data_IF_394785055370
#
_entry.id   IF_394785055370
#
_cell.length_a   1.000
_cell.length_b   1.000
_cell.length_c   1.000
_cell.angle_alpha   90.00
_cell.angle_beta   90.00
_cell.angle_gamma   90.00
#
_symmetry.space_group_name_H-M   'P 1'
#
loop_
_entity.id
_entity.type
_entity.pdbx_description
1 polymer ?
#
# COMPACT_ATOMS: atom_id res chain seq x y z
N UNK A 1 11.59 -11.33 -6.68
CA UNK A 1 11.77 -10.66 -7.90
C UNK A 1 10.94 -9.24 -7.77
N UNK A 2 10.70 -8.28 -8.34
CA UNK A 2 10.14 -6.95 -7.85
C UNK A 2 8.20 -7.24 -7.77
N UNK A 3 7.64 -8.00 -8.54
CA UNK A 3 6.28 -8.58 -8.37
C UNK A 3 6.24 -9.28 -6.67
N UNK A 4 7.47 -10.47 -6.75
CA UNK A 4 6.88 -10.67 -5.08
C UNK A 4 7.41 -9.66 -4.00
N UNK A 5 7.94 -8.68 -4.11
CA UNK A 5 7.90 -7.65 -3.06
C UNK A 5 6.43 -7.03 -3.21
N UNK A 6 6.18 -6.69 -4.11
CA UNK A 6 4.76 -5.42 -4.39
C UNK A 6 3.47 -6.89 -3.52
N UNK A 7 3.73 -8.00 -4.08
CA UNK A 7 2.28 -9.26 -3.28
C UNK A 7 2.65 -9.45 -1.97
N UNK A 8 4.30 -9.56 -1.49
CA UNK A 8 4.26 -9.68 -0.03
C UNK A 8 3.89 -8.51 0.63
N UNK A 9 4.26 -7.61 0.26
CA UNK A 9 3.51 -5.85 0.98
C UNK A 9 1.73 -6.57 1.12
N UNK A 10 1.22 -6.32 -0.03
CA UNK A 10 -0.09 -6.74 -0.38
C UNK A 10 -0.66 -7.45 0.90
N UNK A 11 0.15 -8.66 1.08
CA UNK A 11 -0.41 -9.47 2.05
C UNK A 11 0.11 -9.35 3.07
N UNK A 12 0.95 -8.55 3.48
CA UNK A 12 1.20 -8.43 5.06
C UNK A 12 0.36 -6.67 5.65
N UNK A 13 -0.07 -6.01 4.51
CA UNK A 13 -1.19 -5.06 4.47
C UNK A 13 -2.45 -5.60 5.06
N UNK A 14 -2.93 -6.74 4.08
CA UNK A 14 -4.09 -7.44 4.54
C UNK A 14 -3.74 -8.11 5.77
N UNK A 15 -3.08 -8.61 6.71
CA UNK A 15 -2.42 -9.54 7.19
C UNK A 15 -3.20 -8.01 8.36
N UNK A 16 -1.77 -6.97 8.69
CA UNK A 16 -2.71 -5.59 9.71
C UNK A 16 -3.76 -5.70 9.42
N UNK A 17 -4.06 -5.39 8.13
CA UNK A 17 -5.74 -4.31 8.06
C UNK A 17 -6.62 -5.56 8.77
N UNK A 18 -6.38 -7.28 8.74
CA UNK A 18 -7.32 -7.91 9.31
C UNK A 18 -7.13 -7.55 10.84
N UNK A 19 -5.71 -7.88 11.48
CA UNK A 19 -5.85 -7.62 12.69
C UNK A 19 -5.89 -6.78 13.72
N UNK A 20 -5.51 -5.40 12.90
CA UNK A 20 -6.51 -3.83 13.14
C UNK A 20 -8.10 -4.18 13.59
N UNK A 21 -8.75 -4.53 12.36
CA UNK A 21 -9.98 -4.73 12.35
C UNK A 21 -10.94 -5.92 13.39
N UNK A 22 -9.78 -6.45 14.08
CA UNK A 22 -10.52 -7.88 15.50
C UNK A 22 -9.75 -7.18 16.70
N UNK A 23 -8.51 -6.11 16.45
CA UNK A 23 -8.42 -5.61 18.10
C UNK A 23 -9.77 -3.91 18.64
N UNK A 24 -10.92 -4.45 17.88
CA UNK A 24 -12.08 -3.79 18.61
C UNK A 24 -12.26 -3.79 19.77
N UNK A 25 -11.92 -4.93 20.11
CA UNK A 25 -12.14 -5.33 21.55
C UNK A 25 -11.13 -5.58 22.47
N UNK A 26 -9.35 -5.34 21.91
CA UNK A 26 -8.48 -5.36 22.52
C UNK A 26 -7.59 -3.60 22.21
N UNK A 27 -7.28 -3.54 24.02
CA UNK A 27 -6.57 -2.09 23.80
C UNK A 27 -6.25 -1.40 22.49
N UNK A 28 -6.79 0.20 23.08
CA UNK A 28 -5.86 1.50 22.56
C UNK A 28 -4.29 1.45 21.68
N UNK A 29 -3.88 0.49 22.96
CA UNK A 29 -2.23 0.96 22.47
C UNK A 29 -2.21 -0.20 21.22
N UNK A 30 -2.87 -1.38 20.95
CA UNK A 30 -2.48 -2.75 20.07
C UNK A 30 -2.99 -2.12 19.22
N UNK A 31 -4.10 -1.40 19.27
CA UNK A 31 -4.48 -0.89 17.48
C UNK A 31 -3.52 0.56 17.30
N UNK A 32 -2.87 1.42 17.90
CA UNK A 32 -1.93 2.33 18.09
C UNK A 32 -0.12 1.56 17.10
N UNK A 33 -0.31 0.43 17.73
CA UNK A 33 0.87 -0.38 17.12
C UNK A 33 0.74 -1.28 15.56
N UNK A 34 -0.42 -1.62 15.20
CA UNK A 34 -0.69 -2.12 14.42
C UNK A 34 -0.58 -1.58 13.00
N UNK A 35 -1.29 -0.52 13.28
CA UNK A 35 -1.38 1.31 12.52
C UNK A 35 -0.48 1.55 12.08
N UNK A 36 0.53 2.12 13.41
CA UNK A 36 1.73 2.50 13.09
C UNK A 36 2.88 1.54 12.15
N UNK A 37 2.54 0.20 12.52
CA UNK A 37 3.49 -0.82 11.68
C UNK A 37 2.52 -0.98 9.83
N UNK A 38 1.54 -0.54 9.68
CA UNK A 38 0.13 -0.89 8.73
C UNK A 38 0.93 0.85 7.77
N UNK A 39 1.22 1.86 8.40
CA UNK A 39 1.47 3.08 8.16
C UNK A 39 3.09 3.02 7.45
N UNK A 40 3.57 2.69 8.31
CA UNK A 40 5.26 2.23 7.19
C UNK A 40 5.34 1.71 6.41
N UNK A 41 4.46 0.34 6.63
CA UNK A 41 4.51 -0.69 5.35
C UNK A 41 4.10 0.37 4.04
N UNK A 42 2.77 0.78 4.40
CA UNK A 42 2.11 1.43 2.98
C UNK A 42 2.96 2.91 2.46
N UNK A 43 3.36 3.38 3.15
CA UNK A 43 4.55 4.31 3.18
C UNK A 43 5.76 3.54 2.33
N UNK A 44 6.33 2.78 2.84
CA UNK A 44 7.75 2.32 1.87
C UNK A 44 7.15 1.62 0.33
N UNK A 45 6.02 0.73 1.06
CA UNK A 45 5.30 0.44 -1.06
C UNK A 45 4.85 1.30 -1.79
N UNK A 46 4.31 2.29 -0.86
CA UNK A 46 3.70 3.52 -2.25
C UNK A 46 5.14 4.10 -2.65
N UNK A 47 6.45 4.15 -1.90
CA UNK A 47 7.22 4.92 -2.36
C UNK A 47 7.94 4.06 -3.53
N UNK A 48 7.56 2.72 -3.35
CA UNK A 48 8.88 1.97 -3.85
C UNK A 48 7.47 2.19 -5.11
N UNK A 49 6.43 1.79 -5.16
CA UNK A 49 5.84 2.60 -6.24
C UNK A 49 6.11 3.43 -7.07
N UNK A 50 6.55 4.59 -6.68
CA UNK A 50 6.80 5.76 -7.18
C UNK A 50 7.89 5.87 -7.79
N UNK A 51 8.44 5.13 -7.37
CA UNK A 51 10.00 5.30 -7.76
C UNK A 51 11.12 4.36 -8.37
N UNK A 52 10.39 3.16 -8.31
CA UNK A 52 11.07 1.96 -8.84
C UNK A 52 9.99 1.35 -9.83
N UNK A 53 8.45 1.31 -9.66
CA UNK A 53 7.63 0.19 -10.48
C UNK A 53 6.94 1.27 -11.47
N UNK A 54 6.13 2.54 -11.20
CA UNK A 54 5.43 3.46 -12.12
C UNK A 54 6.23 3.71 -13.27
N UNK A 55 7.73 4.33 -12.75
CA UNK A 55 8.66 4.88 -13.95
C UNK A 55 8.66 3.80 -15.06
N UNK A 56 8.49 2.55 -15.11
CA UNK A 56 9.24 1.60 -15.64
C UNK A 56 8.20 0.92 -16.59
N UNK A 57 6.84 0.82 -15.84
CA UNK A 57 5.85 0.81 -16.49
C UNK A 57 5.13 1.49 -17.66
N UNK A 58 5.86 3.05 -17.17
CA UNK A 58 5.32 4.27 -18.88
C UNK A 58 6.05 4.07 -19.42
N UNK A 59 7.04 3.50 -19.43
CA UNK A 59 7.82 2.79 -20.81
C UNK A 59 7.03 2.14 -22.12
N UNK A 60 6.45 1.13 -20.98
CA UNK A 60 5.64 0.27 -22.01
C UNK A 60 3.99 0.76 -22.09
N UNK A 61 3.56 1.66 -20.95
CA UNK A 61 2.35 1.80 -20.82
C UNK A 61 1.77 2.73 -22.41
N UNK A 62 0.86 1.97 -22.94
CA UNK A 62 0.31 2.65 -24.05
C UNK A 62 -1.15 4.29 -23.87
N UNK A 63 -1.31 3.99 -22.57
CA UNK A 63 -2.12 5.18 -22.26
C UNK A 63 -1.54 5.65 -20.81
N UNK A 64 -1.72 7.07 -20.34
CA UNK A 64 -1.03 7.26 -19.31
C UNK A 64 -1.65 6.70 -17.93
N UNK A 65 -2.99 7.36 -18.22
CA UNK A 65 -4.40 7.22 -17.01
C UNK A 65 -4.46 6.23 -16.23
N UNK A 66 -4.40 5.00 -16.79
CA UNK A 66 -4.51 3.48 -16.01
C UNK A 66 -3.27 3.41 -14.49
N UNK A 67 -1.60 4.24 -14.90
CA UNK A 67 -0.86 4.72 -14.10
C UNK A 67 -0.96 5.74 -12.72
N UNK A 68 -1.42 6.82 -13.72
CA UNK A 68 -2.41 7.72 -12.50
C UNK A 68 -3.22 7.96 -11.85
N UNK A 69 -4.15 6.81 -12.10
CA UNK A 69 -5.27 6.41 -11.36
C UNK A 69 -4.61 5.38 -10.29
N UNK A 70 -3.35 4.81 -10.44
CA UNK A 70 -2.91 3.65 -9.23
C UNK A 70 -1.94 4.96 -8.39
N UNK A 71 -1.57 6.01 -9.04
CA UNK A 71 -0.48 6.95 -8.22
C UNK A 71 -1.85 7.48 -7.15
N UNK A 72 -2.24 8.14 -7.69
CA UNK A 72 -3.53 8.66 -7.18
C UNK A 72 -4.17 7.79 -5.81
N UNK A 73 -4.84 6.62 -6.05
CA UNK A 73 -5.14 5.66 -4.88
C UNK A 73 -4.17 5.59 -3.99
N UNK A 74 -3.00 5.20 -4.38
CA UNK A 74 -1.79 5.23 -3.37
C UNK A 74 -1.40 6.52 -2.67
N UNK A 75 -1.68 7.61 -2.98
CA UNK A 75 -1.71 9.15 -2.19
C UNK A 75 -2.98 9.17 -1.30
N UNK A 76 -4.19 8.49 -1.57
CA UNK A 76 -5.46 8.60 -0.95
C UNK A 76 -5.45 7.48 0.22
N UNK A 77 -5.07 6.40 -0.08
CA UNK A 77 -4.85 5.35 0.53
C UNK A 77 -3.36 5.53 1.93
N UNK A 78 -2.31 6.16 1.56
CA UNK A 78 -1.17 6.97 2.15
C UNK A 78 -1.61 8.12 3.33
N UNK A 79 -2.38 8.75 2.83
CA UNK A 79 -3.08 10.37 3.76
C UNK A 79 -4.03 9.39 4.73
N UNK A 80 -4.82 8.36 4.53
CA UNK A 80 -6.06 7.94 5.29
C UNK A 80 -5.66 6.99 5.82
N UNK A 81 -4.41 6.45 5.79
CA UNK A 81 -3.68 5.34 6.74
C UNK A 81 -2.80 5.78 7.61
N UNK A 82 -2.04 6.93 6.92
CA UNK A 82 -1.73 7.74 8.37
C UNK A 82 -2.57 8.98 9.24
N UNK A 83 -3.48 9.32 8.87
CA UNK A 83 -4.20 10.13 9.72
C UNK A 83 -4.95 9.23 10.78
N UNK A 84 -5.46 7.69 10.02
CA UNK A 84 -5.41 6.45 11.21
C UNK A 84 -4.44 6.52 11.87
N UNK A 85 -3.40 5.98 11.44
CA UNK A 85 -2.85 6.11 12.44
C UNK A 85 -2.16 7.20 13.65
N UNK A 86 -1.99 8.55 13.48
CA UNK A 86 -1.79 9.21 14.13
C UNK A 86 -2.57 9.43 15.44
N UNK A 87 -4.20 9.23 15.16
CA UNK A 87 -5.32 8.73 16.13
C UNK A 87 -5.53 7.50 16.57
N UNK A 88 -5.07 6.50 16.21
CA UNK A 88 -5.03 5.26 16.68
C UNK A 88 -5.09 5.16 18.42
N UNK A 89 -4.02 6.34 19.29
CA UNK A 89 -3.80 6.13 20.32
C UNK A 89 -5.00 6.95 20.90
N UNK A 90 -5.42 7.71 20.27
CA UNK A 90 -6.68 8.86 20.57
C UNK A 90 -7.97 7.97 21.38
N UNK A 91 -8.04 8.35 22.71
CA UNK A 91 -8.95 7.69 24.09
C UNK A 91 -10.32 8.62 23.93
N UNK A 92 -9.48 9.72 23.34
CA UNK A 92 -10.47 11.35 24.00
C UNK A 92 -12.00 11.34 22.84
N UNK A 93 -11.74 11.50 21.47
CA UNK A 93 -12.75 11.25 20.66
C UNK A 93 -14.05 9.96 20.89
N UNK A 94 -15.03 10.23 20.86
CA UNK A 94 -15.65 8.95 20.63
C UNK A 94 -15.34 8.48 19.37
N UNK A 95 -15.06 7.14 20.08
CA UNK A 95 -14.30 6.06 19.03
C UNK A 95 -15.11 5.86 17.81
N UNK A 96 -16.07 6.66 17.64
CA UNK A 96 -16.98 6.57 16.16
C UNK A 96 -16.28 7.19 14.85
N UNK A 97 -15.63 7.74 15.01
CA UNK A 97 -15.19 8.78 13.53
C UNK A 97 -13.83 7.88 13.21
N UNK A 98 -13.22 7.27 14.19
CA UNK A 98 -11.96 6.41 13.67
C UNK A 98 -12.40 5.13 13.24
N UNK A 99 -13.57 4.77 13.74
CA UNK A 99 -13.97 3.24 13.09
C UNK A 99 -14.73 3.51 12.04
N UNK A 100 -15.42 4.77 11.94
CA UNK A 100 -15.95 4.72 10.15
C UNK A 100 -14.87 5.23 9.31
N UNK A 101 -13.95 5.82 9.82
CA UNK A 101 -12.74 6.64 8.66
C UNK A 101 -11.75 4.77 8.46
N UNK A 102 -12.29 4.11 9.44
CA UNK A 102 -11.60 2.53 9.55
C UNK A 102 -12.31 1.50 8.50
N UNK A 103 -13.55 1.68 8.18
CA UNK A 103 -14.50 0.84 7.74
C UNK A 103 -14.32 1.85 6.31
N UNK A 104 -14.28 3.13 6.19
CA UNK A 104 -14.24 2.99 4.17
C UNK A 104 -12.56 2.88 4.46
N UNK A 105 -11.46 2.84 4.91
CA UNK A 105 -10.53 2.61 4.01
C UNK A 105 -10.47 1.15 3.72
N UNK A 106 -11.10 0.16 3.76
CA UNK A 106 -10.93 -1.09 3.50
C UNK A 106 -11.31 -1.62 1.99
N UNK A 107 -12.34 -1.02 1.67
CA UNK A 107 -12.82 -1.09 0.46
C UNK A 107 -11.56 0.03 -0.58
N UNK A 108 -10.80 1.33 -0.13
CA UNK A 108 -10.27 1.70 -1.03
C UNK A 108 -9.07 0.74 -0.84
N UNK A 109 -8.68 0.29 -0.03
CA UNK A 109 -7.02 -0.74 0.07
C UNK A 109 -7.68 -1.82 -0.42
N UNK A 110 -8.47 -2.72 -0.76
CA UNK A 110 -8.84 -3.91 -1.38
C UNK A 110 -8.87 -3.49 -2.74
N UNK A 111 -9.46 -2.46 -3.60
CA UNK A 111 -9.52 -2.25 -4.65
C UNK A 111 -8.28 -1.53 -5.52
N UNK A 112 -7.50 -0.87 -4.24
CA UNK A 112 -6.37 -0.73 -4.64
C UNK A 112 -5.09 -2.11 -5.56
N UNK A 113 -5.05 -2.62 -4.18
CA UNK A 113 -4.18 -3.83 -4.18
C UNK A 113 -4.83 -4.84 -5.13
N UNK A 114 -6.31 -4.75 -5.76
CA UNK A 114 -6.92 -5.55 -6.68
C UNK A 114 -6.20 -5.41 -8.00
N UNK A 115 -6.29 -3.86 -8.37
CA UNK A 115 -5.82 -3.02 -9.20
C UNK A 115 -4.47 -3.39 -9.51
N UNK A 116 -3.61 -3.25 -8.81
CA UNK A 116 -1.99 -3.52 -8.74
C UNK A 116 -2.09 -4.76 -9.17
N UNK A 117 -2.32 -5.91 -8.88
CA UNK A 117 -2.88 -7.31 -8.33
C UNK A 117 -3.01 -8.19 -9.84
N UNK A 118 -3.78 -7.15 -10.44
CA UNK A 118 -4.28 -7.38 -12.05
C UNK A 118 -3.28 -6.53 -13.13
N UNK A 119 -3.47 -5.19 -12.50
CA UNK A 119 -2.66 -4.17 -14.42
C UNK A 119 -1.13 -4.18 -13.86
N UNK A 120 -0.80 -4.06 -12.80
CA UNK A 120 0.64 -3.80 -12.53
C UNK A 120 1.39 -5.37 -12.58
N UNK A 121 0.80 -6.12 -12.16
CA UNK A 121 1.36 -7.58 -12.17
C UNK A 121 1.35 -8.33 -13.50
N UNK A 122 0.12 -8.39 -14.66
CA UNK A 122 0.03 -8.16 -15.61
C UNK A 122 0.91 -7.51 -16.75
N UNK A 123 1.17 -6.19 -16.40
CA UNK A 123 2.35 -5.36 -17.30
C UNK A 123 4.04 -6.48 -17.27
N UNK A 124 3.99 -5.96 -15.65
CA UNK A 124 4.93 -6.77 -15.33
C UNK A 124 5.81 -8.07 -16.39
N UNK A 125 4.24 -9.14 -15.99
CA UNK A 125 4.63 -10.30 -16.59
C UNK A 125 4.53 -10.00 -18.12
N UNK A 126 3.75 -9.66 -18.90
CA UNK A 126 3.65 -9.67 -20.46
C UNK A 126 4.69 -8.93 -21.08
N UNK A 127 4.62 -7.17 -20.38
CA UNK A 127 5.18 -6.54 -21.32
C UNK A 127 6.39 -6.12 -21.15
N UNK A 128 7.52 -6.14 -19.67
CA UNK A 128 8.24 -5.72 -19.76
C UNK A 128 9.61 -6.79 -20.09
N UNK A 129 10.74 -6.18 -20.16
CA UNK A 129 11.66 -6.94 -20.75
C UNK A 129 12.86 -7.74 -18.78
N UNK A 130 13.21 -8.63 -18.79
CA UNK A 130 14.05 -9.49 -17.86
C UNK A 130 14.84 -7.91 -16.78
N UNK A 131 15.51 -7.13 -18.03
CA UNK A 131 16.43 -6.14 -17.75
C UNK A 131 15.67 -4.88 -17.10
N UNK A 132 14.54 -4.59 -17.70
CA UNK A 132 13.74 -3.67 -17.12
C UNK A 132 12.99 -4.13 -15.63
N UNK A 133 12.47 -5.18 -15.19
CA UNK A 133 12.20 -6.20 -13.88
C UNK A 133 13.39 -6.15 -12.95
N UNK A 134 14.94 -6.25 -13.59
CA UNK A 134 15.68 -6.39 -13.04
C UNK A 134 16.10 -4.91 -12.24
N UNK A 135 16.36 -3.85 -13.19
CA UNK A 135 16.33 -2.52 -12.91
C UNK A 135 14.91 -2.08 -11.14
N UNK A 136 13.71 -2.62 -11.49
CA UNK A 136 12.49 -1.98 -10.86
C UNK A 136 13.23 -2.87 -9.51
N UNK A 137 13.79 -4.03 -9.83
CA UNK A 137 14.00 -4.83 -8.29
C UNK A 137 15.08 -4.37 -7.86
N UNK A 138 16.00 -3.94 -8.32
CA UNK A 138 17.49 -3.33 -7.87
C UNK A 138 17.26 -1.78 -7.05
N UNK A 139 15.93 -1.17 -7.71
CA UNK A 139 16.05 -0.07 -7.04
C UNK A 139 15.03 0.03 -6.08
N UNK A 140 13.88 -0.60 -5.43
CA UNK A 140 13.08 -1.34 -4.89
C UNK A 140 13.85 -2.42 -3.36
N UNK A 141 14.41 -2.82 -4.20
CA UNK A 141 15.73 -3.55 -2.36
C UNK A 141 16.92 -2.01 -1.58
N UNK A 142 17.17 -1.26 -2.61
CA UNK A 142 17.97 -0.19 -2.25
C UNK A 142 17.37 0.70 -1.49
N UNK A 143 16.06 0.73 -1.74
CA UNK A 143 14.85 2.09 -0.80
C UNK A 143 14.52 1.15 0.10
N UNK A 144 14.36 -0.02 0.42
CA UNK A 144 14.35 -0.80 1.96
C UNK A 144 15.64 -1.11 2.93
N UNK A 145 17.17 -0.75 1.90
CA UNK A 145 18.05 -1.12 3.01
C UNK A 145 18.55 0.50 3.85
N UNK A 146 17.97 1.20 3.23
CA UNK A 146 17.81 3.22 4.01
C UNK A 146 17.75 3.12 5.11
#
# INVERSE_FOLDING_TARGET
MILDIILSDHKAGRDLFSLAGNSVFEGYAERADLFERFDRLWTAHADMMDEAVLPVLAEVAHRAEPLEEIRTGQRELREMIASLAARAADNSNENDQWFADFHRLKPLFERQVDREDTLVASMIQQDLKPDQIARMTVTARGMREK
#
